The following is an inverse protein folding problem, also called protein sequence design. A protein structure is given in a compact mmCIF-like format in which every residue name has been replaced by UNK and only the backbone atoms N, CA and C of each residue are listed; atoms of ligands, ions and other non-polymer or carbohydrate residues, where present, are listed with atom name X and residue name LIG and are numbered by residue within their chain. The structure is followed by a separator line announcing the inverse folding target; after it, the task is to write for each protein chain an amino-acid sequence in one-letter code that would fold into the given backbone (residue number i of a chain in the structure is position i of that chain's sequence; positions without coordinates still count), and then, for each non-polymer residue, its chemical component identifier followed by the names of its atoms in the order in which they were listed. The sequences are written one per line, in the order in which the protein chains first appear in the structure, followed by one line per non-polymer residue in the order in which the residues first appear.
data_IF_353223800872
#
_entry.id   IF_353223800872
#
_cell.length_a   1.000
_cell.length_b   1.000
_cell.length_c   1.000
_cell.angle_alpha   90.00
_cell.angle_beta   90.00
_cell.angle_gamma   90.00
#
_symmetry.space_group_name_H-M   'P 1'
#
loop_
_entity.id
_entity.type
_entity.pdbx_description
1 polymer ?
#
# COMPACT_ATOMS: atom_id res chain seq x y z
N UNK A 1 26.53 43.35 44.79
CA UNK A 1 25.46 43.35 44.12
C UNK A 1 25.54 43.06 42.39
N UNK A 2 26.79 42.81 41.79
CA UNK A 2 26.76 42.17 40.38
C UNK A 2 26.79 41.08 39.74
N UNK A 3 26.95 40.02 40.62
CA UNK A 3 27.39 38.57 40.51
C UNK A 3 26.06 37.47 40.49
N UNK A 4 24.89 37.66 41.15
CA UNK A 4 23.32 37.30 40.99
C UNK A 4 22.70 37.48 39.83
N UNK A 5 23.01 38.47 39.05
CA UNK A 5 22.27 38.99 37.29
C UNK A 5 22.44 37.69 36.63
N UNK A 6 24.22 37.30 36.43
CA UNK A 6 24.76 36.40 35.28
C UNK A 6 24.05 35.29 35.64
N UNK A 7 23.53 34.41 37.12
CA UNK A 7 23.41 33.26 37.09
C UNK A 7 21.31 33.16 36.53
N UNK A 8 21.34 33.86 36.75
CA UNK A 8 19.70 34.46 36.60
C UNK A 8 19.26 34.12 34.75
N UNK A 9 19.90 34.78 33.73
CA UNK A 9 20.08 34.86 32.68
C UNK A 9 20.88 33.60 32.02
N UNK A 10 21.54 32.57 32.79
CA UNK A 10 21.88 31.34 32.42
C UNK A 10 20.38 30.40 32.48
N UNK A 11 20.04 30.25 33.65
CA UNK A 11 18.90 29.25 33.95
C UNK A 11 17.46 29.72 33.08
N UNK A 12 17.73 31.06 32.24
CA UNK A 12 16.57 31.25 31.21
C UNK A 12 16.75 30.19 29.89
N UNK A 13 17.91 30.36 29.64
CA UNK A 13 18.57 29.46 28.09
C UNK A 13 18.49 28.07 28.24
N UNK A 14 17.95 27.57 29.23
CA UNK A 14 17.76 26.21 29.81
C UNK A 14 16.69 25.56 29.29
N UNK A 15 15.48 26.44 29.70
CA UNK A 15 13.95 26.45 29.59
C UNK A 15 13.57 26.55 28.08
N UNK A 16 14.20 27.58 27.43
CA UNK A 16 13.57 27.62 26.22
C UNK A 16 14.49 26.69 25.05
N UNK A 17 15.65 25.97 25.19
CA UNK A 17 15.77 24.79 24.64
C UNK A 17 15.22 23.23 24.88
N UNK A 18 14.46 23.09 25.82
CA UNK A 18 13.38 21.91 26.56
C UNK A 18 12.41 21.74 25.04
N UNK A 19 11.40 22.59 24.91
CA UNK A 19 10.41 22.89 24.18
C UNK A 19 10.56 22.88 22.49
N UNK A 20 11.98 23.14 22.10
CA UNK A 20 12.03 22.88 20.44
C UNK A 20 12.57 21.53 20.15
N UNK A 21 13.17 20.54 21.20
CA UNK A 21 13.36 19.12 20.90
C UNK A 21 11.97 18.83 20.80
N UNK A 22 11.48 18.57 22.07
CA UNK A 22 10.08 17.94 22.26
C UNK A 22 8.99 18.41 21.40
N UNK A 23 9.10 19.16 20.47
CA UNK A 23 8.15 19.48 19.40
C UNK A 23 8.55 18.58 18.19
N UNK A 24 9.31 18.66 18.18
CA UNK A 24 10.66 18.17 17.16
C UNK A 24 10.00 16.57 16.60
N UNK A 25 10.05 16.09 17.86
CA UNK A 25 10.10 14.18 18.15
C UNK A 25 8.70 13.87 18.11
N UNK A 26 7.59 14.98 18.92
CA UNK A 26 5.99 14.72 18.38
C UNK A 26 5.99 14.91 16.71
N UNK A 27 6.53 15.51 15.92
CA UNK A 27 6.42 15.72 14.56
C UNK A 27 6.43 14.73 14.15
N UNK A 28 7.81 14.14 14.15
CA UNK A 28 8.42 12.57 14.03
C UNK A 28 7.20 11.86 14.28
N UNK A 29 6.84 11.35 15.41
CA UNK A 29 5.64 10.62 15.77
C UNK A 29 4.29 10.60 15.45
N UNK A 30 3.91 11.64 15.16
CA UNK A 30 3.11 11.83 14.19
C UNK A 30 3.06 11.25 12.87
N UNK A 31 4.19 12.07 12.29
CA UNK A 31 4.90 11.75 10.92
C UNK A 31 5.01 10.24 10.80
N UNK A 32 5.35 9.17 11.47
CA UNK A 32 5.25 7.66 11.65
C UNK A 32 3.92 7.64 11.74
N UNK A 33 3.09 7.64 12.63
CA UNK A 33 1.82 7.41 12.98
C UNK A 33 1.21 7.58 11.65
N UNK A 34 0.99 8.93 10.75
CA UNK A 34 0.52 8.57 9.75
C UNK A 34 0.96 7.98 8.39
N UNK A 35 1.82 7.83 8.53
CA UNK A 35 2.33 6.52 7.88
C UNK A 35 2.22 5.70 8.00
N UNK A 36 2.15 4.96 8.66
CA UNK A 36 1.67 3.92 9.56
C UNK A 36 -0.21 3.40 8.76
N UNK A 37 -0.62 4.88 9.08
CA UNK A 37 -2.69 4.46 8.89
C UNK A 37 -2.33 4.79 7.53
N UNK A 38 -1.33 5.24 6.55
CA UNK A 38 -1.59 5.19 5.31
C UNK A 38 -1.41 3.84 4.27
N UNK A 39 -0.24 3.60 5.10
CA UNK A 39 0.05 1.81 4.87
C UNK A 39 -0.92 0.74 5.24
N UNK A 40 -1.62 0.97 6.57
CA UNK A 40 -2.61 0.01 6.77
C UNK A 40 -3.59 0.03 5.97
N UNK A 41 -4.03 1.66 5.43
CA UNK A 41 -5.51 1.47 4.89
C UNK A 41 -4.98 0.88 3.10
N UNK A 42 -3.69 0.87 2.60
CA UNK A 42 -3.11 0.37 1.43
C UNK A 42 -3.53 -1.13 1.15
N UNK A 43 -2.44 -1.90 2.29
CA UNK A 43 -2.71 -3.00 2.87
C UNK A 43 -4.45 -3.83 2.91
N UNK A 44 -5.15 -3.35 3.72
CA UNK A 44 -6.68 -3.15 3.22
C UNK A 44 -7.50 -3.27 2.27
N UNK A 45 -7.29 -2.34 1.27
CA UNK A 45 -7.50 -2.24 0.40
C UNK A 45 -7.12 -3.45 -0.78
N UNK A 46 -5.62 -3.32 -1.14
CA UNK A 46 -5.09 -4.51 -1.59
C UNK A 46 -6.26 -6.01 -1.18
N UNK A 47 -6.31 -5.87 0.19
CA UNK A 47 -7.07 -7.60 0.77
C UNK A 47 -8.06 -7.26 0.10
N UNK A 48 -8.49 -5.73 -0.15
CA UNK A 48 -10.04 -6.24 -0.01
C UNK A 48 -10.41 -6.58 -1.65
N UNK A 49 -9.59 -5.63 -3.01
CA UNK A 49 -9.10 -6.13 -4.52
C UNK A 49 -8.92 -7.39 -4.49
N UNK A 50 -8.02 -8.23 -3.79
CA UNK A 50 -7.81 -9.77 -4.32
C UNK A 50 -9.09 -10.80 -3.46
N UNK A 51 -9.70 -10.24 -2.71
CA UNK A 51 -10.91 -11.33 -1.94
C UNK A 51 -12.27 -10.97 -3.22
N UNK A 52 -12.19 -9.36 -3.58
CA UNK A 52 -13.15 -9.17 -4.97
C UNK A 52 -13.23 -10.30 -5.91
N UNK A 53 -11.57 -9.75 -6.00
CA UNK A 53 -11.44 -10.74 -7.85
C UNK A 53 -11.80 -12.26 -7.69
N UNK A 54 -10.92 -12.90 -5.99
CA UNK A 54 -11.18 -14.12 -6.09
C UNK A 54 -12.33 -14.71 -6.16
N UNK A 55 -13.24 -14.00 -5.43
CA UNK A 55 -14.65 -14.46 -5.15
C UNK A 55 -15.45 -14.04 -6.63
N UNK A 56 -15.26 -13.29 -7.41
CA UNK A 56 -15.63 -12.66 -8.50
C UNK A 56 -15.14 -14.23 -9.93
N UNK A 57 -14.15 -14.80 -9.56
CA UNK A 57 -13.79 -15.53 -10.55
C UNK A 57 -14.14 -16.92 -10.49
N UNK A 58 -14.53 -17.43 -8.54
CA UNK A 58 -14.93 -18.61 -8.45
C UNK A 58 -16.37 -18.12 -8.72
N UNK A 59 -17.44 -17.09 -8.69
CA UNK A 59 -18.73 -16.82 -8.90
C UNK A 59 -19.01 -17.11 -10.81
N UNK A 60 -18.03 -17.60 -11.25
CA UNK A 60 -17.88 -16.57 -12.67
C UNK A 60 -18.10 -15.10 -12.62
N UNK A 61 -18.17 -14.58 -12.33
CA UNK A 61 -18.62 -13.23 -12.43
C UNK A 61 -17.31 -12.32 -13.49
N UNK A 62 -16.08 -12.61 -12.88
CA UNK A 62 -15.26 -12.48 -14.12
C UNK A 62 -14.79 -13.80 -14.98
N UNK A 63 -15.22 -13.51 -16.26
CA UNK A 63 -14.82 -14.40 -17.52
C UNK A 63 -13.88 -14.13 -18.74
N UNK A 64 -13.46 -14.81 -19.44
CA UNK A 64 -12.92 -14.26 -20.35
C UNK A 64 -13.26 -13.76 -21.34
N UNK A 65 -12.65 -12.71 -21.92
CA UNK A 65 -13.37 -12.04 -22.64
C UNK A 65 -14.13 -10.32 -22.13
N UNK A 66 -14.09 -10.70 -20.97
CA UNK A 66 -14.20 -9.55 -19.87
C UNK A 66 -13.04 -8.22 -20.16
N UNK A 67 -13.37 -6.92 -20.35
CA UNK A 67 -12.71 -5.94 -20.50
C UNK A 67 -11.94 -5.86 -18.88
N UNK A 68 -10.77 -5.53 -18.95
CA UNK A 68 -9.71 -5.71 -17.83
C UNK A 68 -10.04 -3.78 -17.16
N UNK A 69 -10.90 -3.00 -17.95
CA UNK A 69 -11.05 -1.62 -17.14
C UNK A 69 -12.48 -2.09 -16.42
N UNK A 70 -13.29 -3.16 -16.70
CA UNK A 70 -14.64 -3.23 -16.06
C UNK A 70 -14.00 -3.78 -14.34
N UNK A 71 -12.83 -4.96 -14.47
CA UNK A 71 -12.57 -5.46 -13.54
C UNK A 71 -12.07 -4.17 -12.50
N UNK A 72 -11.23 -3.75 -12.74
CA UNK A 72 -10.91 -2.32 -11.99
C UNK A 72 -11.98 -1.22 -11.70
N UNK A 73 -12.74 -1.26 -12.58
CA UNK A 73 -14.16 0.00 -11.91
C UNK A 73 -15.06 -0.83 -11.05
N UNK A 74 -15.13 -2.28 -10.94
CA UNK A 74 -15.53 -3.07 -10.35
C UNK A 74 -15.11 -4.16 -9.05
N UNK A 75 -14.20 -4.08 -9.45
CA UNK A 75 -13.09 -4.98 -8.01
C UNK A 75 -12.01 -4.36 -7.54
N UNK A 76 -11.62 -3.32 -8.33
CA UNK A 76 -10.06 -2.59 -7.59
C UNK A 76 -8.78 -2.91 -8.92
N UNK A 77 -8.09 -2.16 -8.60
CA UNK A 77 -6.82 -2.41 -9.71
C UNK A 77 -5.72 -3.42 -8.88
N UNK A 78 -4.89 -3.86 -9.88
CA UNK A 78 -4.11 -5.02 -9.08
C UNK A 78 -3.15 -3.86 -8.71
N UNK A 79 -2.40 -4.57 -7.62
CA UNK A 79 -1.12 -3.99 -7.22
C UNK A 79 0.23 -4.08 -7.68
N UNK A 80 0.20 -4.99 -8.99
CA UNK A 80 1.23 -4.80 -10.03
C UNK A 80 0.85 -5.15 -11.12
N UNK A 81 1.30 -4.18 -12.45
CA UNK A 81 0.76 -5.16 -14.07
C UNK A 81 2.04 -5.16 -14.56
N UNK A 82 2.40 -6.00 -15.47
CA UNK A 82 3.95 -6.39 -16.30
C UNK A 82 3.31 -6.87 -17.09
N UNK A 83 3.62 -6.22 -18.10
CA UNK A 83 3.64 -6.38 -19.38
C UNK A 83 5.10 -7.18 -19.98
N UNK A 84 4.54 -8.24 -20.66
CA UNK A 84 5.55 -9.46 -20.77
C UNK A 84 5.05 -8.66 -23.03
N UNK A 85 6.33 -8.45 -23.43
CA UNK A 85 6.48 -8.18 -24.90
C UNK A 85 6.51 -9.75 -25.70
N UNK A 86 7.14 -11.08 -25.27
CA UNK A 86 7.17 -12.15 -25.76
C UNK A 86 6.03 -12.71 -25.91
N UNK A 87 4.63 -12.60 -25.17
CA UNK A 87 3.71 -13.25 -25.26
C UNK A 87 2.11 -12.15 -25.56
N UNK A 88 2.64 -10.99 -25.64
CA UNK A 88 1.61 -9.57 -25.57
C UNK A 88 0.43 -9.80 -24.81
N UNK A 89 1.12 -9.79 -23.51
CA UNK A 89 0.13 -9.85 -22.43
C UNK A 89 0.40 -9.51 -21.50
N UNK A 90 -0.81 -8.58 -20.58
CA UNK A 90 -0.69 -7.93 -19.34
C UNK A 90 -1.04 -8.71 -17.87
N UNK A 91 0.21 -9.32 -17.73
CA UNK A 91 0.20 -9.98 -16.26
C UNK A 91 -0.38 -8.96 -15.26
N UNK A 92 -1.47 -9.20 -14.35
CA UNK A 92 -2.43 -8.58 -13.40
C UNK A 92 -1.90 -9.04 -11.63
N UNK A 93 -1.19 -8.69 -10.87
CA UNK A 93 -1.44 -9.57 -10.03
C UNK A 93 -1.85 -8.91 -8.95
N UNK A 94 -3.00 -9.44 -7.86
CA UNK A 94 -3.54 -9.44 -6.91
C UNK A 94 -3.25 -10.13 -5.63
N UNK A 95 -2.62 -9.93 -4.32
CA UNK A 95 -2.23 -10.66 -3.09
C UNK A 95 -2.80 -10.02 -1.97
N UNK A 96 -3.40 -10.84 -0.90
CA UNK A 96 -4.00 -10.32 -0.13
C UNK A 96 -2.56 -9.60 1.04
N UNK A 97 -2.93 -8.95 1.84
CA UNK A 97 -1.61 -8.37 2.75
C UNK A 97 -1.13 -9.27 3.48
N UNK A 98 -1.31 -10.54 4.15
CA UNK A 98 -0.84 -11.56 4.63
C UNK A 98 0.40 -12.22 3.53
N UNK A 99 -0.10 -12.01 2.35
CA UNK A 99 1.26 -12.50 1.70
C UNK A 99 2.44 -11.79 0.99
N UNK A 100 3.47 -12.43 1.11
CA UNK A 100 4.73 -11.55 0.89
C UNK A 100 4.89 -11.93 -0.66
N UNK A 101 5.75 -11.46 -1.47
CA UNK A 101 6.73 -11.85 -2.83
C UNK A 101 7.14 -12.73 -2.98
N UNK A 102 7.53 -13.96 -1.88
CA UNK A 102 8.52 -15.02 -2.10
C UNK A 102 7.36 -16.60 -1.49
N UNK A 103 6.20 -16.06 -0.69
CA UNK A 103 5.37 -16.81 -0.10
C UNK A 103 4.06 -16.43 -0.15
N UNK A 104 3.04 -17.43 0.42
CA UNK A 104 1.90 -16.63 0.68
C UNK A 104 0.59 -17.00 -0.97
N UNK A 105 -0.22 -16.72 -1.01
CA UNK A 105 -0.96 -16.71 -1.98
C UNK A 105 -1.41 -15.78 -3.04
N UNK A 106 -1.26 -16.17 -4.30
CA UNK A 106 -1.44 -14.74 -5.56
C UNK A 106 -2.10 -15.26 -6.46
N UNK A 107 -3.16 -14.42 -7.12
CA UNK A 107 -3.58 -14.52 -8.33
C UNK A 107 -3.49 -13.51 -9.42
N UNK A 108 -3.35 -13.86 -10.33
CA UNK A 108 -2.77 -13.63 -11.19
C UNK A 108 -3.83 -13.27 -12.33
N UNK A 109 -3.92 -12.28 -13.02
CA UNK A 109 -5.34 -12.52 -14.06
C UNK A 109 -4.20 -12.03 -15.45
N UNK A 110 -4.32 -12.67 -16.52
CA UNK A 110 -3.97 -12.55 -17.85
C UNK A 110 -4.86 -11.49 -18.77
N UNK A 111 -4.13 -10.42 -19.14
CA UNK A 111 -4.77 -9.43 -20.04
C UNK A 111 -4.29 -9.56 -21.27
N UNK A 112 -4.95 -9.38 -23.06
CA UNK A 112 -4.52 -9.70 -23.59
C UNK A 112 -4.08 -8.18 -24.14
N UNK A 113 -3.75 -7.92 -25.39
CA UNK A 113 -3.58 -6.47 -26.18
C UNK A 113 -4.87 -5.80 -26.64
N UNK A 114 -5.84 -6.36 -26.58
CA UNK A 114 -7.18 -5.95 -26.84
C UNK A 114 -8.00 -5.41 -25.08
N UNK A 115 -7.25 -5.15 -24.43
CA UNK A 115 -7.36 -5.15 -22.94
C UNK A 115 -8.45 -6.27 -22.54
N UNK A 116 -8.77 -7.43 -22.59
CA UNK A 116 -9.53 -8.25 -22.66
C UNK A 116 -8.95 -9.44 -21.61
N UNK A 117 -9.59 -10.16 -20.44
CA UNK A 117 -9.34 -10.96 -19.95
C UNK A 117 -9.19 -12.37 -20.48
N UNK A 118 -7.87 -12.99 -20.58
CA UNK A 118 -7.33 -14.25 -21.26
C UNK A 118 -7.44 -15.78 -20.53
N UNK A 119 -7.07 -15.31 -19.13
CA UNK A 119 -7.38 -16.45 -18.36
C UNK A 119 -6.82 -15.55 -17.01
N UNK A 120 -6.45 -16.93 -15.86
CA UNK A 120 -5.94 -16.28 -14.62
C UNK A 120 -5.04 -17.66 -14.31
N UNK A 121 -4.49 -17.50 -13.24
CA UNK A 121 -4.19 -18.28 -12.30
C UNK A 121 -3.40 -17.99 -10.68
N UNK A 122 -3.95 -19.06 -9.61
CA UNK A 122 -3.92 -18.98 -8.18
C UNK A 122 -2.67 -19.95 -8.30
N UNK A 123 -2.01 -19.40 -7.00
CA UNK A 123 -0.54 -19.75 -6.91
C UNK A 123 -0.93 -19.60 -5.43
N UNK A 124 -1.11 -20.82 -5.14
CA UNK A 124 -1.09 -21.42 -3.54
C UNK A 124 0.58 -21.39 -2.76
N UNK A 125 1.09 -21.20 -1.94
CA UNK A 125 2.25 -21.55 -1.24
C UNK A 125 2.63 -20.80 0.08
#
# INVERSE_FOLDING_TARGET
MKRYGILMVAGLFIFFSADYTLAADMKKLMEVGASQTEIAKSLRQETKSYDAVKKAINSGAIKEGMTADTIRKKYGGPIIEVYDKKRDITKWLYMPASSNHFGGEKLYIHIDSDNKVKGWELIEG
#
